data_IF_164225897222
#
_entry.id   IF_164225897222
#
_cell.length_a   1.000
_cell.length_b   1.000
_cell.length_c   1.000
_cell.angle_alpha   90.00
_cell.angle_beta   90.00
_cell.angle_gamma   90.00
#
_symmetry.space_group_name_H-M   'P 1'
#
loop_
_entity.id
_entity.type
_entity.pdbx_description
1 polymer ?
#
# COMPACT_ATOMS: atom_id res chain seq x y z
N UNK A 1 30.61 -8.37 3.03
CA UNK A 1 31.02 -9.81 2.62
C UNK A 1 31.45 -11.07 4.11
N UNK A 2 30.36 -11.24 5.21
CA UNK A 2 30.30 -12.02 5.98
C UNK A 2 29.32 -12.71 6.21
N UNK A 3 28.00 -12.48 5.11
CA UNK A 3 26.55 -13.03 4.71
C UNK A 3 26.84 -14.41 3.87
N UNK A 4 27.95 -14.10 2.98
CA UNK A 4 27.76 -15.20 1.81
C UNK A 4 28.41 -16.84 2.61
N UNK A 5 29.59 -16.05 3.44
CA UNK A 5 30.33 -17.46 4.33
C UNK A 5 29.54 -18.05 5.14
N UNK A 6 28.58 -17.60 6.03
CA UNK A 6 27.50 -18.52 6.47
C UNK A 6 26.69 -19.32 5.83
N UNK A 7 25.78 -18.96 4.79
CA UNK A 7 25.67 -20.00 3.85
C UNK A 7 26.02 -21.44 3.10
N UNK A 8 27.68 -20.84 3.21
CA UNK A 8 28.34 -21.50 2.68
C UNK A 8 28.13 -22.75 3.62
N UNK A 9 28.71 -22.25 4.77
CA UNK A 9 29.48 -23.40 6.20
C UNK A 9 27.52 -23.96 6.30
N UNK A 10 26.77 -23.67 6.27
CA UNK A 10 25.70 -24.38 6.80
C UNK A 10 25.16 -25.79 5.77
N UNK A 11 25.60 -24.74 4.19
CA UNK A 11 25.19 -26.25 3.12
C UNK A 11 25.93 -27.26 3.07
N UNK A 12 27.38 -27.07 3.51
CA UNK A 12 28.57 -27.72 3.79
C UNK A 12 28.44 -28.62 5.01
N UNK A 13 27.84 -28.03 6.25
CA UNK A 13 27.50 -28.59 7.41
C UNK A 13 25.99 -30.04 6.80
N UNK A 14 24.91 -29.38 5.91
CA UNK A 14 24.01 -30.42 5.54
C UNK A 14 24.89 -31.45 4.85
N UNK A 15 24.82 -30.93 3.63
CA UNK A 15 26.11 -32.41 3.15
C UNK A 15 26.51 -33.12 3.73
N UNK A 16 28.04 -32.32 4.75
CA UNK A 16 28.47 -33.67 5.75
C UNK A 16 27.33 -34.44 6.13
N UNK A 17 26.36 -33.90 7.41
CA UNK A 17 25.26 -35.13 8.14
C UNK A 17 24.48 -35.66 6.95
N UNK A 18 24.52 -35.40 5.82
CA UNK A 18 23.89 -35.97 5.10
C UNK A 18 24.93 -37.20 4.22
N UNK A 19 25.86 -36.91 3.77
CA UNK A 19 26.93 -37.86 4.10
C UNK A 19 27.41 -39.12 5.10
N UNK A 20 27.10 -38.60 6.43
CA UNK A 20 27.30 -39.41 7.35
C UNK A 20 26.11 -40.13 7.02
N UNK A 21 24.63 -39.82 7.01
CA UNK A 21 23.44 -40.28 7.30
C UNK A 21 23.39 -41.11 6.35
N UNK A 22 23.88 -41.28 4.80
CA UNK A 22 24.17 -42.31 3.72
C UNK A 22 25.13 -43.24 3.77
N UNK A 23 26.28 -42.60 5.06
CA UNK A 23 27.07 -44.13 4.90
C UNK A 23 26.80 -45.07 6.16
N UNK A 24 26.11 -44.26 7.24
CA UNK A 24 25.61 -45.17 8.20
C UNK A 24 23.82 -45.92 7.67
N UNK A 25 23.36 -45.46 6.86
CA UNK A 25 22.59 -46.54 6.03
C UNK A 25 22.69 -47.24 5.65
N UNK A 26 23.98 -47.16 4.48
CA UNK A 26 24.73 -48.15 3.91
C UNK A 26 25.00 -49.13 4.87
N UNK A 27 26.12 -48.66 5.85
CA UNK A 27 26.36 -50.00 7.09
C UNK A 27 25.58 -51.14 7.62
N UNK A 28 24.05 -50.45 7.26
CA UNK A 28 22.80 -51.11 7.73
C UNK A 28 22.20 -51.89 7.05
N UNK A 29 22.55 -52.68 6.17
CA UNK A 29 22.45 -54.27 5.93
C UNK A 29 22.69 -55.15 4.82
N UNK A 30 23.71 -55.93 5.74
CA UNK A 30 23.55 -57.11 4.92
C UNK A 30 22.42 -58.10 5.36
N UNK A 31 21.31 -57.65 4.65
CA UNK A 31 20.21 -58.73 4.38
C UNK A 31 19.04 -57.48 4.44
N UNK A 32 18.28 -57.77 2.66
CA UNK A 32 17.12 -57.86 2.30
C UNK A 32 16.26 -56.47 3.31
N UNK A 33 15.27 -55.72 1.67
CA UNK A 33 14.94 -55.81 0.46
C UNK A 33 14.61 -55.13 -0.08
N UNK A 34 14.28 -55.72 -1.65
CA UNK A 34 14.10 -54.80 -2.59
C UNK A 34 13.06 -53.50 -2.37
N UNK A 35 12.29 -53.84 -1.82
CA UNK A 35 11.37 -52.62 -1.11
C UNK A 35 12.03 -51.16 -0.64
N UNK A 36 12.93 -52.03 0.46
CA UNK A 36 13.82 -50.82 0.99
C UNK A 36 14.41 -49.60 0.37
N UNK A 37 15.38 -49.97 -1.04
CA UNK A 37 15.92 -49.86 -2.09
C UNK A 37 15.13 -49.31 -3.18
N UNK A 38 13.82 -49.35 -3.18
CA UNK A 38 12.47 -48.33 -3.79
C UNK A 38 12.02 -47.64 -2.98
N UNK A 39 11.88 -47.63 -1.63
CA UNK A 39 11.53 -46.69 -1.13
C UNK A 39 12.53 -45.29 -1.20
N UNK A 40 13.76 -45.87 -0.59
CA UNK A 40 14.90 -45.01 -0.67
C UNK A 40 15.18 -44.01 -2.22
N UNK A 41 15.08 -44.73 -3.26
CA UNK A 41 15.14 -44.25 -4.35
C UNK A 41 13.71 -43.63 -4.70
N UNK A 42 12.81 -43.91 -4.63
CA UNK A 42 11.44 -43.01 -4.37
C UNK A 42 11.70 -41.61 -2.98
N UNK A 43 11.98 -41.75 -2.43
CA UNK A 43 12.39 -40.46 -1.76
C UNK A 43 13.52 -39.66 -1.93
N UNK A 44 14.46 -40.17 -3.05
CA UNK A 44 15.58 -39.34 -3.28
C UNK A 44 14.79 -38.58 -4.56
N UNK A 45 13.77 -39.46 -5.24
CA UNK A 45 13.54 -38.80 -6.47
C UNK A 45 12.39 -37.42 -6.56
N UNK A 46 11.26 -38.14 -5.32
CA UNK A 46 10.46 -37.03 -4.26
C UNK A 46 11.40 -35.49 -4.35
N UNK A 47 12.44 -35.90 -3.12
CA UNK A 47 13.42 -35.06 -3.20
C UNK A 47 14.04 -34.54 -4.24
N UNK A 48 14.38 -34.56 -5.59
CA UNK A 48 15.10 -34.08 -6.21
C UNK A 48 13.70 -33.56 -7.06
N UNK A 49 12.97 -34.12 -7.30
CA UNK A 49 11.81 -33.37 -8.03
C UNK A 49 11.40 -31.71 -7.52
N UNK A 50 11.42 -31.95 -5.63
CA UNK A 50 10.97 -30.86 -4.81
C UNK A 50 12.42 -29.80 -4.88
N UNK A 51 13.62 -30.09 -5.18
CA UNK A 51 14.71 -29.33 -5.27
C UNK A 51 14.49 -28.79 -7.04
N UNK A 52 14.56 -29.45 -7.81
CA UNK A 52 14.25 -29.01 -9.21
C UNK A 52 13.12 -28.67 -9.80
N UNK A 53 12.29 -28.35 -9.30
CA UNK A 53 10.67 -27.69 -9.42
C UNK A 53 11.18 -26.42 -9.18
N UNK A 54 11.37 -25.53 -9.97
CA UNK A 54 11.75 -24.23 -9.57
C UNK A 54 9.67 -23.30 -9.99
N UNK A 55 8.91 -23.54 -9.25
CA UNK A 55 7.74 -23.50 -8.93
C UNK A 55 6.97 -23.89 -8.14
N UNK A 56 7.08 -23.54 -6.68
CA UNK A 56 5.96 -23.05 -5.61
C UNK A 56 6.14 -21.49 -5.62
N UNK A 57 6.03 -21.18 -5.85
CA UNK A 57 5.25 -20.18 -5.13
C UNK A 57 4.76 -20.06 -3.45
N UNK A 58 5.33 -19.92 -2.38
CA UNK A 58 4.70 -20.13 -1.20
C UNK A 58 3.93 -18.93 -1.28
N UNK A 59 2.80 -19.14 -1.08
CA UNK A 59 1.54 -18.04 -0.77
C UNK A 59 1.62 -18.24 0.77
N UNK A 60 2.51 -17.40 0.76
CA UNK A 60 2.35 -17.14 2.57
C UNK A 60 1.15 -16.85 2.83
N UNK A 61 0.61 -17.79 3.42
CA UNK A 61 -1.08 -17.56 3.90
C UNK A 61 -1.20 -16.82 5.39
N UNK A 62 -1.35 -16.09 5.28
CA UNK A 62 -1.25 -15.28 6.46
C UNK A 62 -3.10 -14.30 6.46
N UNK A 63 -4.18 -15.03 7.11
CA UNK A 63 -5.44 -14.87 6.92
C UNK A 63 -5.83 -14.92 5.64
N UNK A 64 -5.47 -15.77 4.86
CA UNK A 64 -5.93 -15.50 3.24
C UNK A 64 -5.50 -14.97 2.61
N UNK A 65 -4.36 -14.67 2.59
CA UNK A 65 -3.46 -13.45 1.87
C UNK A 65 -2.64 -13.93 1.28
N UNK A 66 -2.97 -13.86 -0.62
CA UNK A 66 -2.23 -14.38 -1.33
C UNK A 66 -0.66 -13.02 -1.73
N UNK A 67 0.37 -13.48 -0.93
CA UNK A 67 1.13 -12.97 -1.12
C UNK A 67 2.38 -13.10 -2.16
N UNK A 68 2.47 -12.53 -3.37
CA UNK A 68 3.44 -12.54 -4.26
C UNK A 68 4.50 -12.71 -3.52
N UNK A 69 5.90 -13.44 -3.61
CA UNK A 69 7.26 -13.82 -2.89
C UNK A 69 8.05 -12.81 -3.50
N UNK A 70 7.67 -11.57 -3.88
CA UNK A 70 8.67 -10.02 -3.90
C UNK A 70 9.38 -9.57 -3.08
N UNK A 71 10.70 -9.72 -3.42
CA UNK A 71 11.90 -9.36 -2.33
C UNK A 71 11.52 -7.71 -2.35
N UNK A 72 11.09 -7.26 -1.13
CA UNK A 72 11.71 -5.76 -1.20
C UNK A 72 12.63 -5.44 -0.32
N UNK A 73 13.07 -4.08 -0.60
CA UNK A 73 14.28 -3.53 0.43
C UNK A 73 14.12 -3.45 1.54
N UNK A 74 15.02 -3.79 3.27
CA UNK A 74 14.48 -3.38 4.07
C UNK A 74 14.34 -2.43 4.62
N UNK A 75 14.59 -1.27 3.98
CA UNK A 75 14.48 0.08 4.57
C UNK A 75 12.80 0.42 3.62
N UNK A 76 11.68 -0.33 2.94
CA UNK A 76 11.17 -0.15 2.75
C UNK A 76 10.02 -0.89 3.44
N UNK A 77 10.39 -1.53 4.02
CA UNK A 77 9.40 -2.90 4.49
C UNK A 77 9.41 -2.17 6.05
N UNK A 78 10.72 -2.25 7.09
CA UNK A 78 10.90 -1.74 8.42
C UNK A 78 10.20 0.01 8.18
N UNK A 79 9.40 0.56 7.85
CA UNK A 79 9.55 1.79 7.07
C UNK A 79 8.93 2.59 8.99
N UNK A 80 9.64 2.84 9.53
CA UNK A 80 9.40 3.70 10.97
C UNK A 80 9.66 5.01 10.78
N UNK A 81 9.26 6.35 10.68
CA UNK A 81 9.93 7.71 10.54
C UNK A 81 9.88 8.44 11.81
N UNK A 82 8.60 8.09 12.80
CA UNK A 82 8.25 8.59 14.35
C UNK A 82 8.33 10.16 13.99
N UNK A 83 7.28 10.95 13.10
CA UNK A 83 6.76 12.16 12.67
C UNK A 83 6.76 12.99 14.52
N UNK A 84 7.78 13.90 14.82
CA UNK A 84 7.90 14.99 15.52
C UNK A 84 6.98 16.04 15.00
N UNK A 85 5.39 16.14 15.45
CA UNK A 85 4.48 17.49 15.23
C UNK A 85 4.77 18.63 16.17
N UNK A 86 6.04 18.69 16.95
CA UNK A 86 6.08 20.16 17.69
C UNK A 86 7.27 20.72 17.07
N UNK A 87 7.94 19.80 16.12
CA UNK A 87 8.93 20.25 15.16
C UNK A 87 8.67 21.03 14.04
N UNK A 88 9.34 20.95 12.90
CA UNK A 88 9.01 21.09 11.17
C UNK A 88 8.39 20.20 10.31
N UNK A 89 7.56 19.34 11.19
CA UNK A 89 6.63 18.47 10.14
C UNK A 89 5.86 18.83 9.66
N UNK A 90 5.22 17.96 8.18
CA UNK A 90 4.06 18.36 7.99
C UNK A 90 3.88 17.09 7.37
N UNK A 91 2.41 16.14 7.68
CA UNK A 91 2.29 15.71 7.43
C UNK A 91 1.17 15.95 6.23
N UNK A 92 1.41 15.26 4.68
CA UNK A 92 0.95 15.65 3.45
C UNK A 92 -0.15 14.11 3.29
N UNK A 93 -1.54 15.04 2.63
CA UNK A 93 -2.38 13.40 2.47
C UNK A 93 -2.88 13.92 1.39
N UNK A 94 -1.93 13.13 0.15
CA UNK A 94 -2.34 13.20 -1.13
C UNK A 94 -3.73 12.20 -1.47
N UNK A 95 -4.84 13.07 -1.27
CA UNK A 95 -6.23 12.01 -1.47
C UNK A 95 -6.37 11.62 -2.76
N UNK A 96 -6.50 10.40 -2.76
CA UNK A 96 -7.29 9.74 -4.31
C UNK A 96 -8.68 9.64 -4.23
N UNK A 97 -9.20 10.25 -5.40
CA UNK A 97 -10.87 10.10 -5.03
C UNK A 97 -11.51 8.79 -4.76
N UNK A 98 -12.32 8.10 -4.25
CA UNK A 98 -12.86 7.22 -3.86
C UNK A 98 -12.27 6.09 -3.30
N UNK A 99 -10.90 6.63 -2.39
CA UNK A 99 -10.04 5.13 -1.82
C UNK A 99 -10.49 5.60 -0.44
N UNK A 100 -11.97 5.80 -0.25
CA UNK A 100 -12.06 6.18 1.64
C UNK A 100 -11.33 7.07 1.86
N UNK A 101 -10.84 8.18 1.46
CA UNK A 101 -9.67 9.21 2.00
C UNK A 101 -10.64 10.08 2.80
N UNK A 102 -11.78 10.08 2.74
CA UNK A 102 -12.75 10.99 3.19
C UNK A 102 -13.47 10.43 4.95
N UNK A 103 -13.45 9.05 4.94
CA UNK A 103 -13.05 8.50 6.20
C UNK A 103 -11.97 8.82 7.06
N UNK A 104 -10.46 8.46 6.00
CA UNK A 104 -9.38 8.27 6.73
C UNK A 104 -8.97 10.11 6.90
N UNK A 105 -8.91 10.79 6.27
CA UNK A 105 -9.22 12.16 6.64
C UNK A 105 -9.53 12.76 7.95
N UNK A 106 -11.53 12.14 7.72
CA UNK A 106 -12.02 12.54 9.19
C UNK A 106 -11.31 12.18 10.51
N UNK A 107 -10.99 10.76 10.37
CA UNK A 107 -9.96 10.72 11.73
C UNK A 107 -8.37 10.92 11.97
N UNK A 108 -8.20 11.41 10.75
CA UNK A 108 -6.78 12.00 11.06
C UNK A 108 -7.25 13.57 11.89
N UNK A 109 -8.02 14.57 11.56
CA UNK A 109 -8.98 15.71 12.74
C UNK A 109 -8.78 15.31 13.81
N UNK A 110 -9.78 14.25 13.59
CA UNK A 110 -11.00 14.00 15.02
C UNK A 110 -10.57 12.67 15.97
N UNK A 111 -9.66 12.03 15.34
CA UNK A 111 -9.11 11.16 15.74
C UNK A 111 -8.06 10.44 16.52
N UNK A 112 -6.81 11.78 16.48
CA UNK A 112 -5.78 11.46 16.54
C UNK A 112 -5.12 12.08 18.46
N UNK A 113 -4.78 11.12 18.95
CA UNK A 113 -4.75 11.26 20.27
C UNK A 113 -3.55 12.34 20.50
N UNK A 114 -2.33 12.13 19.72
CA UNK A 114 -1.02 12.74 20.02
C UNK A 114 -0.61 14.06 19.38
N UNK A 115 -1.91 14.46 18.78
CA UNK A 115 -2.22 15.48 17.73
C UNK A 115 -3.36 16.46 17.12
N UNK A 116 -3.69 17.02 18.29
CA UNK A 116 -5.68 17.38 18.04
C UNK A 116 -5.60 18.18 17.25
N UNK A 117 -6.32 18.35 16.07
CA UNK A 117 -6.63 19.44 15.59
C UNK A 117 -8.10 19.79 16.24
N UNK A 118 -8.27 21.10 15.86
CA UNK A 118 -9.70 22.20 16.54
C UNK A 118 -10.42 22.42 15.33
N UNK A 119 -11.38 21.87 15.25
CA UNK A 119 -12.54 21.37 14.40
C UNK A 119 -13.99 22.06 14.64
N UNK A 120 -14.69 22.49 13.48
CA UNK A 120 -16.08 23.22 14.06
C UNK A 120 -16.96 22.06 13.65
N UNK A 121 -17.92 22.42 14.72
CA UNK A 121 -19.09 21.15 14.88
C UNK A 121 -19.86 21.25 13.51
N UNK A 122 -19.78 22.33 12.45
CA UNK A 122 -20.80 22.16 11.19
C UNK A 122 -19.70 20.67 10.22
N UNK A 123 -20.65 19.51 10.72
CA UNK A 123 -20.75 18.30 9.91
C UNK A 123 -19.41 18.77 8.61
N UNK A 124 -18.07 18.48 8.40
CA UNK A 124 -17.11 17.95 7.31
C UNK A 124 -15.93 19.33 7.32
N UNK A 125 -16.51 20.45 8.69
CA UNK A 125 -16.10 21.68 8.42
C UNK A 125 -14.40 21.52 8.31
N UNK A 126 -13.61 22.64 7.82
CA UNK A 126 -12.09 23.07 8.24
C UNK A 126 -11.46 22.51 9.53
N UNK A 127 -10.58 21.63 9.53
CA UNK A 127 -10.29 22.24 11.11
C UNK A 127 -8.77 22.36 11.33
N UNK A 128 -8.52 23.52 11.92
CA UNK A 128 -7.40 23.94 12.40
C UNK A 128 -6.10 22.80 13.06
N UNK A 129 -5.69 22.69 12.20
CA UNK A 129 -4.38 21.54 12.50
C UNK A 129 -3.23 22.38 12.86
N UNK A 130 -2.57 23.07 13.98
CA UNK A 130 -1.64 23.86 14.44
C UNK A 130 -1.26 23.22 15.51
N UNK A 131 0.17 23.16 15.56
CA UNK A 131 1.11 22.54 16.68
C UNK A 131 0.58 23.80 17.89
N UNK A 132 1.81 23.36 19.33
CA UNK A 132 1.85 24.65 20.23
C UNK A 132 2.51 25.92 19.80
N UNK A 133 3.58 25.84 18.92
CA UNK A 133 3.91 27.15 18.13
C UNK A 133 3.22 28.10 17.25
N UNK A 134 1.91 27.27 17.01
CA UNK A 134 1.04 28.33 15.99
C UNK A 134 0.85 27.57 14.69
N UNK A 135 2.20 27.14 14.51
CA UNK A 135 2.48 26.28 12.82
C UNK A 135 1.56 25.30 12.17
N UNK A 136 1.64 24.63 11.24
CA UNK A 136 0.52 23.98 10.50
C UNK A 136 1.08 23.10 10.39
N UNK A 137 0.74 21.39 10.61
CA UNK A 137 1.32 20.58 10.84
C UNK A 137 0.36 19.70 9.99
N UNK A 138 -0.53 20.02 9.57
CA UNK A 138 -1.08 19.11 8.66
C UNK A 138 -1.70 19.51 7.34
N UNK A 139 -0.79 18.98 6.27
CA UNK A 139 -1.52 19.27 4.86
C UNK A 139 -2.54 18.46 3.92
N UNK A 140 -3.94 18.93 4.68
CA UNK A 140 -4.96 17.92 3.92
C UNK A 140 -6.25 18.93 3.45
N UNK A 141 -7.35 18.42 3.06
CA UNK A 141 -8.67 19.01 2.43
C UNK A 141 -9.23 19.29 3.80
N UNK A 142 -9.28 18.51 5.01
CA UNK A 142 -9.50 18.97 6.16
C UNK A 142 -8.98 19.63 7.11
N UNK A 143 -7.67 20.13 6.67
CA UNK A 143 -7.14 21.14 7.35
C UNK A 143 -6.87 22.69 6.98
N UNK A 144 -6.49 22.66 5.78
CA UNK A 144 -5.88 23.63 5.04
C UNK A 144 -6.61 24.01 3.50
N UNK A 145 -7.63 22.94 3.22
CA UNK A 145 -8.58 22.78 1.99
C UNK A 145 -7.58 22.28 0.53
N UNK A 146 -7.87 22.88 -0.28
CA UNK A 146 -7.01 22.24 -1.76
C UNK A 146 -6.10 23.27 -2.59
N UNK A 147 -5.73 24.12 -1.94
CA UNK A 147 -4.62 25.29 -2.22
C UNK A 147 -3.62 25.39 -3.20
N UNK A 148 -3.47 23.74 -3.30
CA UNK A 148 -2.33 23.08 -4.77
C UNK A 148 -3.61 22.35 -5.33
N UNK A 149 -5.21 22.68 -5.36
CA UNK A 149 -5.75 22.05 -6.53
C UNK A 149 -6.98 20.62 -6.22
N UNK A 150 -8.37 20.66 -6.38
CA UNK A 150 -8.82 19.40 -6.11
C UNK A 150 -8.15 18.47 -6.39
N UNK A 151 -8.12 17.43 -5.55
CA UNK A 151 -7.87 16.04 -5.53
C UNK A 151 -6.21 16.26 -6.07
N UNK A 152 -5.25 16.84 -5.98
CA UNK A 152 -4.72 17.09 -6.90
C UNK A 152 -3.35 15.85 -6.98
N UNK A 153 -2.78 15.85 -8.10
CA UNK A 153 -1.50 14.35 -8.28
C UNK A 153 -0.34 14.64 -6.78
N UNK A 154 0.69 13.33 -6.57
CA UNK A 154 1.70 14.16 -6.14
C UNK A 154 2.80 14.93 -6.51
N UNK A 155 2.59 14.51 -8.05
CA UNK A 155 3.36 15.15 -8.89
C UNK A 155 2.94 16.89 -8.44
N UNK A 156 2.17 17.16 -8.22
CA UNK A 156 1.26 18.65 -7.93
C UNK A 156 1.27 19.20 -6.86
N UNK A 157 1.42 18.29 -5.97
CA UNK A 157 1.95 18.45 -4.23
C UNK A 157 3.00 18.62 -4.22
N UNK A 158 3.84 17.78 -4.82
CA UNK A 158 5.28 18.01 -5.05
C UNK A 158 5.65 19.64 -5.06
N UNK A 159 5.20 20.14 -6.08
CA UNK A 159 5.69 21.20 -6.58
C UNK A 159 4.94 23.02 -5.76
N UNK A 160 3.54 22.36 -5.16
CA UNK A 160 3.09 23.38 -4.86
C UNK A 160 3.04 23.58 -2.95
N UNK A 161 3.29 22.43 -2.37
CA UNK A 161 3.05 22.15 -0.81
C UNK A 161 4.11 23.56 0.03
N UNK A 162 4.94 23.13 -0.36
CA UNK A 162 6.41 23.97 0.51
C UNK A 162 5.93 25.78 0.34
N UNK A 163 5.75 25.96 -1.09
CA UNK A 163 5.73 27.30 -1.46
C UNK A 163 4.15 28.03 -0.46
N UNK A 164 3.06 27.21 -0.42
CA UNK A 164 1.87 27.07 0.46
C UNK A 164 1.94 27.43 1.46
N UNK A 165 2.64 26.08 2.19
CA UNK A 165 2.97 26.40 4.15
C UNK A 165 3.99 27.27 4.25
N UNK A 166 5.24 27.74 3.51
CA UNK A 166 5.35 29.04 3.71
C UNK A 166 4.76 30.16 4.09
N UNK A 167 3.51 30.29 2.89
CA UNK A 167 2.90 31.06 3.35
C UNK A 167 1.48 31.16 4.21
N UNK A 168 1.44 30.29 4.42
CA UNK A 168 0.12 29.97 5.90
C UNK A 168 0.92 30.54 7.18
N UNK A 169 1.90 29.39 7.12
CA UNK A 169 2.55 29.72 8.61
C UNK A 169 3.34 31.18 8.73
N UNK A 170 3.27 32.19 7.99
CA UNK A 170 4.22 33.30 7.69
C UNK A 170 5.43 32.99 8.44
N UNK A 171 6.25 32.05 7.48
CA UNK A 171 7.82 31.53 7.66
C UNK A 171 8.42 31.42 6.19
N UNK A 172 9.65 31.21 6.29
CA UNK A 172 10.26 30.96 5.05
C UNK A 172 11.33 30.00 5.72
N UNK A 173 11.18 28.89 6.82
CA UNK A 173 11.64 27.79 7.59
C UNK A 173 11.22 26.90 6.43
N UNK A 174 12.20 26.14 5.88
CA UNK A 174 12.10 25.06 5.09
C UNK A 174 11.25 24.26 6.36
N UNK A 175 10.20 23.23 5.54
CA UNK A 175 9.92 22.24 6.54
C UNK A 175 9.93 20.56 6.19
N UNK A 176 9.21 19.79 6.94
CA UNK A 176 9.46 18.22 6.58
C UNK A 176 8.82 17.72 6.39
N UNK A 177 8.61 17.00 5.08
CA UNK A 177 6.98 16.52 4.78
C UNK A 177 6.94 15.20 4.49
N UNK A 178 5.98 14.38 5.41
CA UNK A 178 5.90 13.39 5.15
C UNK A 178 4.35 12.73 4.30
N UNK A 179 4.57 12.55 3.34
CA UNK A 179 3.44 11.89 2.10
C UNK A 179 3.22 10.73 3.08
N UNK A 180 1.51 11.27 2.75
CA UNK A 180 0.79 9.57 2.82
C UNK A 180 -0.59 9.47 2.06
N UNK A 181 -1.15 8.32 1.43
CA UNK A 181 -2.41 7.98 0.70
C UNK A 181 -2.72 7.23 1.29
N UNK A 182 -4.05 6.69 1.05
CA UNK A 182 -4.87 5.45 0.87
C UNK A 182 -5.29 4.86 -0.70
N UNK A 183 -5.06 3.75 -0.82
CA UNK A 183 -5.26 2.81 -1.73
C UNK A 183 -6.45 2.14 -1.68
N UNK A 184 -7.12 1.93 -2.47
CA UNK A 184 -8.38 0.84 -2.79
C UNK A 184 -8.59 0.15 -3.89
N UNK A 185 -8.83 -1.28 -3.70
CA UNK A 185 -9.48 -2.29 -5.19
C UNK A 185 -9.46 -1.27 -6.29
N UNK A 186 -9.18 -1.04 -7.37
CA UNK A 186 -9.20 -0.50 -8.79
C UNK A 186 -10.62 -0.66 -8.99
N UNK A 187 -11.32 -2.19 -8.89
CA UNK A 187 -12.20 -1.78 -9.57
C UNK A 187 -13.24 -1.25 -8.77
N UNK A 188 -13.73 -1.72 -7.63
CA UNK A 188 -14.28 -0.73 -6.34
C UNK A 188 -14.01 0.75 -6.01
N UNK A 189 -13.13 0.60 -6.38
CA UNK A 189 -12.80 2.49 -6.47
C UNK A 189 -13.31 3.26 -7.88
N UNK A 190 -13.21 2.31 -9.08
CA UNK A 190 -14.01 2.97 -10.19
C UNK A 190 -15.12 3.02 -9.89
N UNK A 191 -15.72 1.77 -9.97
CA UNK A 191 -17.41 1.47 -9.38
C UNK A 191 -18.19 2.49 -8.75
N UNK A 192 -17.34 3.15 -7.82
CA UNK A 192 -17.41 3.90 -6.50
C UNK A 192 -17.57 5.56 -6.88
N UNK A 193 -16.76 5.69 -7.99
CA UNK A 193 -16.36 7.05 -8.75
C UNK A 193 -17.40 7.17 -9.91
N UNK A 194 -18.04 6.20 -10.52
CA UNK A 194 -18.94 6.23 -11.60
C UNK A 194 -20.02 6.72 -10.62
N UNK A 195 -20.36 5.68 -9.61
CA UNK A 195 -21.32 6.19 -8.92
C UNK A 195 -22.33 7.00 -8.22
N UNK A 196 -21.02 7.85 -7.78
CA UNK A 196 -20.65 9.20 -7.31
C UNK A 196 -20.77 10.22 -8.21
N UNK A 197 -20.23 10.26 -9.03
CA UNK A 197 -20.16 11.47 -10.43
C UNK A 197 -21.27 11.08 -11.55
N UNK A 198 -21.59 10.08 -12.07
CA UNK A 198 -22.27 9.84 -13.19
C UNK A 198 -22.07 10.21 -14.53
N UNK A 199 -20.51 10.94 -14.51
CA UNK A 199 -19.96 12.12 -15.37
C UNK A 199 -18.82 11.50 -15.86
N UNK A 200 -18.40 12.13 -17.08
CA UNK A 200 -17.05 11.93 -17.08
C UNK A 200 -16.09 13.21 -17.21
N UNK A 201 -15.75 13.42 -15.51
CA UNK A 201 -15.67 15.15 -15.67
C UNK A 201 -14.25 14.98 -14.47
N UNK A 202 -13.56 15.64 -14.32
CA UNK A 202 -13.18 16.06 -12.62
C UNK A 202 -13.27 17.40 -12.51
N UNK A 203 -14.06 17.64 -13.06
CA UNK A 203 -14.64 18.99 -12.50
C UNK A 203 -15.94 18.59 -11.46
N UNK A 204 -15.25 18.34 -10.04
CA UNK A 204 -16.19 18.23 -9.03
C UNK A 204 -16.76 19.29 -8.56
N UNK A 205 -16.93 20.42 -9.20
CA UNK A 205 -17.62 21.48 -8.75
C UNK A 205 -18.28 21.94 -9.70
N UNK A 206 -18.49 21.01 -10.74
CA UNK A 206 -19.69 21.36 -12.41
C UNK A 206 -21.16 20.91 -11.61
N UNK A 207 -21.68 21.82 -11.70
CA UNK A 207 -23.30 21.62 -11.14
C UNK A 207 -24.24 21.59 -12.72
N UNK A 208 -23.41 21.74 -13.89
CA UNK A 208 -24.44 21.35 -14.84
C UNK A 208 -25.12 20.22 -14.82
N UNK A 209 -26.40 20.35 -15.28
CA UNK A 209 -27.65 19.57 -15.65
C UNK A 209 -27.38 18.66 -16.86
N UNK A 210 -26.09 17.82 -17.30
CA UNK A 210 -25.84 17.02 -17.70
C UNK A 210 -26.76 15.47 -17.70
N UNK A 211 -27.26 14.90 -18.39
CA UNK A 211 -27.37 13.53 -18.19
C UNK A 211 -26.73 12.32 -17.36
N UNK A 212 -27.05 11.92 -16.35
CA UNK A 212 -26.51 10.90 -15.41
C UNK A 212 -25.92 9.74 -16.54
N UNK A 213 -24.81 9.32 -17.03
CA UNK A 213 -24.10 8.02 -17.57
C UNK A 213 -24.35 6.88 -16.75
N UNK A 214 -24.62 6.16 -17.44
CA UNK A 214 -25.11 4.28 -17.15
C UNK A 214 -23.34 4.25 -16.77
N UNK A 215 -22.86 3.04 -16.61
CA UNK A 215 -21.61 2.30 -16.78
C UNK A 215 -21.11 2.22 -18.10
N UNK A 216 -21.80 1.88 -18.96
CA UNK A 216 -21.34 1.09 -20.34
C UNK A 216 -21.27 2.60 -21.17
N UNK A 217 -21.70 3.68 -20.34
CA UNK A 217 -21.99 4.92 -21.49
C UNK A 217 -20.46 5.46 -20.82
N UNK A 218 -19.93 5.66 -18.99
CA UNK A 218 -19.19 5.67 -18.57
C UNK A 218 -17.61 4.84 -18.74
N UNK A 219 -18.10 3.74 -19.36
CA UNK A 219 -16.30 3.56 -19.89
C UNK A 219 -15.96 3.59 -21.19
N UNK A 220 -17.21 4.17 -21.77
CA UNK A 220 -16.93 4.56 -23.28
C UNK A 220 -16.49 6.20 -23.35
N UNK A 221 -16.20 6.81 -22.16
CA UNK A 221 -15.66 8.34 -22.41
C UNK A 221 -14.33 7.88 -22.73
N UNK A 222 -13.90 8.88 -24.07
CA UNK A 222 -12.52 9.62 -23.93
C UNK A 222 -12.17 10.30 -23.02
N UNK A 223 -10.44 9.73 -22.59
CA UNK A 223 -10.03 10.66 -21.27
C UNK A 223 -10.67 10.15 -19.76
N UNK A 224 -11.92 9.03 -19.91
CA UNK A 224 -12.38 8.65 -18.80
C UNK A 224 -10.95 9.18 -17.60
N UNK A 225 -11.42 10.15 -16.55
CA UNK A 225 -10.43 10.49 -15.77
C UNK A 225 -10.18 9.02 -14.31
N UNK A 226 -11.37 8.43 -14.31
CA UNK A 226 -11.10 7.29 -13.46
C UNK A 226 -10.26 6.27 -14.28
N UNK A 227 -9.96 5.91 -15.20
CA UNK A 227 -8.60 5.33 -15.50
C UNK A 227 -7.88 5.46 -15.17
N UNK A 228 -7.49 4.11 -14.52
CA UNK A 228 -5.83 4.38 -14.06
C UNK A 228 -5.74 5.18 -13.19
N UNK A 229 -6.44 5.62 -12.23
CA UNK A 229 -6.32 6.91 -11.70
C UNK A 229 -5.35 6.68 -10.08
N UNK A 230 -5.37 5.99 -9.40
CA UNK A 230 -4.37 6.12 -8.92
C UNK A 230 -2.77 5.84 -8.90
N UNK A 231 -2.47 5.05 -10.16
CA UNK A 231 -1.30 5.09 -11.07
C UNK A 231 -1.06 6.43 -11.48
N UNK A 232 -2.23 7.12 -11.90
CA UNK A 232 -1.68 8.39 -12.67
C UNK A 232 -1.79 9.82 -11.66
N UNK A 233 -1.89 9.42 -10.78
CA UNK A 233 -2.08 10.38 -9.14
C UNK A 233 -0.79 10.00 -8.22
N UNK A 234 -0.13 8.85 -8.52
CA UNK A 234 0.80 8.26 -7.75
C UNK A 234 1.95 8.85 -8.59
N UNK A 235 2.26 8.62 -9.77
CA UNK A 235 2.95 8.61 -10.81
C UNK A 235 4.03 10.05 -10.68
N UNK A 236 4.93 10.33 -11.47
CA UNK A 236 5.99 11.34 -12.06
C UNK A 236 4.81 11.39 -12.87
N UNK A 237 4.26 12.53 -13.24
CA UNK A 237 3.75 13.33 -14.66
C UNK A 237 4.39 13.65 -15.47
N UNK A 238 5.36 14.78 -15.04
CA UNK A 238 6.26 14.78 -15.71
C UNK A 238 7.33 14.33 -16.67
N UNK A 239 7.32 12.72 -16.15
CA UNK A 239 8.64 12.18 -16.76
C UNK A 239 7.68 11.35 -17.93
N UNK A 240 6.41 11.43 -18.18
CA UNK A 240 6.12 10.63 -19.36
C UNK A 240 4.76 11.86 -19.95
N UNK A 241 4.18 12.59 -19.51
CA UNK A 241 3.61 13.86 -19.92
C UNK A 241 3.65 14.47 -21.56
N UNK A 242 4.80 14.05 -21.97
CA UNK A 242 5.41 14.14 -23.51
C UNK A 242 4.90 13.56 -24.53
N UNK A 243 5.12 12.25 -23.92
CA UNK A 243 5.27 10.94 -24.55
C UNK A 243 3.65 10.37 -25.05
N UNK A 244 3.51 9.74 -26.33
CA UNK A 244 2.26 9.15 -26.75
C UNK A 244 1.56 8.61 -25.90
N UNK A 245 0.16 8.76 -26.15
CA UNK A 245 -0.21 7.47 -25.22
C UNK A 245 -0.18 6.67 -26.01
N UNK A 246 0.01 5.30 -25.16
CA UNK A 246 0.47 3.90 -25.06
C UNK A 246 1.47 3.30 -24.27
N UNK A 247 1.70 2.03 -24.91
CA UNK A 247 2.59 1.02 -23.62
C UNK A 247 3.44 1.72 -23.24
N UNK A 248 4.21 2.18 -23.94
CA UNK A 248 5.67 3.02 -23.03
C UNK A 248 5.56 4.41 -22.19
N UNK A 249 4.60 4.95 -22.07
CA UNK A 249 3.81 6.06 -21.51
C UNK A 249 3.33 5.20 -20.04
N UNK A 250 2.20 4.28 -20.67
CA UNK A 250 2.17 3.16 -19.12
C UNK A 250 2.94 2.62 -18.45
N UNK A 251 4.06 2.55 -19.66
CA UNK A 251 5.24 1.88 -18.42
C UNK A 251 5.83 2.26 -17.40
N UNK A 252 6.09 4.10 -17.98
CA UNK A 252 7.06 4.89 -17.30
C UNK A 252 5.74 5.12 -16.24
N UNK A 253 4.46 5.67 -16.62
CA UNK A 253 3.70 5.37 -15.26
C UNK A 253 3.45 4.93 -14.23
N UNK A 254 3.65 3.33 -14.98
CA UNK A 254 3.31 2.32 -13.30
C UNK A 254 4.79 2.42 -13.07
N UNK A 255 5.70 2.48 -13.54
CA UNK A 255 6.96 2.16 -12.96
C UNK A 255 7.58 3.41 -11.70
N UNK A 256 7.07 4.39 -12.14
CA UNK A 256 7.19 5.79 -11.08
C UNK A 256 6.14 5.88 -9.76
N UNK A 257 5.00 5.57 -10.64
CA UNK A 257 4.44 5.20 -9.38
C UNK A 257 4.69 4.36 -7.96
N UNK A 258 5.77 2.86 -8.49
CA UNK A 258 5.63 1.97 -7.93
C UNK A 258 7.05 2.47 -6.89
N UNK A 259 7.63 3.20 -7.57
CA UNK A 259 8.85 4.07 -7.12
C UNK A 259 7.91 4.94 -5.76
N UNK A 260 7.86 5.81 -6.34
CA UNK A 260 6.71 6.96 -5.39
C UNK A 260 6.43 6.72 -4.09
N UNK A 261 5.26 5.56 -4.20
CA UNK A 261 4.83 4.31 -3.45
C UNK A 261 5.52 3.95 -2.16
N UNK A 262 6.47 2.88 -2.77
CA UNK A 262 7.89 2.93 -1.90
C UNK A 262 8.08 4.15 -0.55
N UNK A 263 8.57 5.23 -1.40
CA UNK A 263 9.17 6.68 -0.38
C UNK A 263 8.00 7.24 0.37
N UNK A 264 6.62 6.71 0.45
CA UNK A 264 5.57 7.48 1.03
C UNK A 264 5.94 6.95 2.59
N UNK A 265 5.69 8.10 3.19
CA UNK A 265 5.92 7.88 5.10
C UNK A 265 4.86 6.84 5.36
N UNK A 266 3.95 6.59 4.76
CA UNK A 266 2.85 5.85 4.98
C UNK A 266 1.66 6.03 4.27
N UNK A 267 1.09 4.55 3.82
CA UNK A 267 -0.15 4.43 2.85
C UNK A 267 -0.87 2.99 3.66
N UNK A 268 -2.04 3.54 3.04
CA UNK A 268 -3.25 2.47 3.72
C UNK A 268 -4.09 2.17 2.52
N UNK A 269 -5.04 0.58 2.87
CA UNK A 269 -5.72 0.05 1.92
C UNK A 269 -7.31 0.28 2.50
N UNK A 270 -8.31 0.37 1.85
CA UNK A 270 -9.37 0.69 2.33
C UNK A 270 -9.84 -0.37 2.68
N UNK A 271 -9.44 -1.80 1.94
CA UNK A 271 -9.95 -3.10 2.70
C UNK A 271 -9.52 -3.69 3.74
N UNK A 272 -8.40 -2.38 4.69
CA UNK A 272 -7.51 -2.98 5.30
C UNK A 272 -7.46 -1.77 6.36
N UNK A 273 -8.71 -1.59 6.82
CA UNK A 273 -8.75 -0.38 7.58
C UNK A 273 -7.88 -0.32 8.90
N UNK A 274 -8.58 -1.47 9.67
CA UNK A 274 -7.58 -1.74 10.77
C UNK A 274 -6.61 -2.02 10.90
N UNK A 275 -5.83 -2.81 9.85
CA UNK A 275 -4.35 -2.96 9.75
C UNK A 275 -3.87 -1.87 8.94
N UNK A 276 -4.69 -0.78 8.56
CA UNK A 276 -4.09 0.45 8.09
C UNK A 276 -3.85 1.52 9.11
N UNK A 277 -4.46 1.33 10.36
CA UNK A 277 -4.29 1.81 11.57
C UNK A 277 -3.23 1.70 12.16
N UNK A 278 -3.18 0.66 12.30
CA UNK A 278 -1.90 -0.48 12.72
C UNK A 278 -0.55 0.04 12.48
N UNK A 279 -0.61 0.05 11.13
CA UNK A 279 0.83 0.43 9.97
C UNK A 279 0.83 1.91 10.28
N UNK A 280 0.06 2.88 10.78
CA UNK A 280 0.52 4.57 9.99
C UNK A 280 0.96 4.72 11.67
N UNK A 281 0.36 4.21 12.73
CA UNK A 281 0.96 4.23 14.11
C UNK A 281 2.34 3.55 14.78
N UNK A 282 2.67 2.41 14.10
CA UNK A 282 3.85 1.81 14.08
C UNK A 282 4.81 3.06 12.99
N UNK A 283 4.08 3.47 11.82
CA UNK A 283 5.35 4.05 10.86
C UNK A 283 5.76 5.70 11.14
N UNK A 284 4.70 6.33 11.77
CA UNK A 284 4.60 7.68 12.12
C UNK A 284 4.78 7.82 13.82
N UNK A 285 4.84 7.00 14.65
CA UNK A 285 4.60 7.15 15.71
C UNK A 285 3.05 7.89 16.54
N UNK A 286 2.59 8.15 15.88
CA UNK A 286 1.28 9.33 15.64
C UNK A 286 -0.51 7.81 16.22
N UNK A 287 -1.01 8.20 17.52
CA UNK A 287 -1.76 6.91 17.98
C UNK A 287 -3.41 7.25 17.82
N UNK A 288 -4.41 6.27 17.26
CA UNK A 288 -5.64 7.25 17.40
C UNK A 288 -6.30 6.89 18.63
N UNK A 289 -7.42 7.41 18.73
CA UNK A 289 -8.20 7.49 20.25
C UNK A 289 -9.16 6.17 20.18
N UNK A 290 -9.40 6.18 19.10
CA UNK A 290 -10.83 4.92 18.91
C UNK A 290 -10.13 3.64 17.44
N UNK A 291 -10.91 2.95 17.69
CA UNK A 291 -10.02 1.85 16.91
C UNK A 291 -11.19 2.14 15.24
N UNK A 292 -10.54 1.73 14.09
CA UNK A 292 -10.77 2.38 13.05
C UNK A 292 -12.38 1.20 12.94
N UNK A 293 -12.99 1.20 12.00
CA UNK A 293 -14.04 -0.26 11.35
C UNK A 293 -13.34 -0.48 9.90
N UNK A 294 -14.29 -1.37 9.89
CA UNK A 294 -14.04 -2.40 8.19
C UNK A 294 -15.12 -2.68 7.73
N UNK A 295 -15.90 -1.31 6.83
CA UNK A 295 -17.18 -1.41 6.15
C UNK A 295 -16.84 -1.37 4.80
N UNK A 296 -17.49 -1.94 4.02
CA UNK A 296 -17.17 -2.23 2.56
C UNK A 296 -18.33 -2.46 1.85
N UNK A 297 -19.32 -2.66 2.56
CA UNK A 297 -20.63 -3.70 2.53
C UNK A 297 -21.40 -2.25 1.10
N UNK A 298 -21.45 -1.19 0.84
CA UNK A 298 -21.74 -0.42 0.09
C UNK A 298 -21.54 -0.76 -1.25
N UNK A 299 -19.75 -0.54 -1.45
CA UNK A 299 -19.25 -1.07 -3.06
C UNK A 299 -19.04 -2.43 -2.81
N UNK A 300 -19.16 -2.94 -2.41
CA UNK A 300 -19.48 -4.65 -2.75
C UNK A 300 -21.03 -4.85 -3.35
N UNK A 301 -22.28 -4.19 -2.47
CA UNK A 301 -23.25 -4.04 -3.18
C UNK A 301 -23.47 -3.57 -4.41
N UNK A 302 -22.54 -2.12 -4.69
CA UNK A 302 -22.51 -1.39 -5.94
C UNK A 302 -21.94 -2.69 -6.79
N UNK A 303 -20.71 -3.31 -6.88
CA UNK A 303 -20.38 -4.52 -7.82
C UNK A 303 -21.31 -5.44 -8.10
N UNK A 304 -22.11 -6.27 -7.28
CA UNK A 304 -23.23 -7.40 -7.48
C UNK A 304 -24.40 -6.60 -8.23
N UNK A 305 -24.36 -5.73 -8.81
CA UNK A 305 -25.70 -4.86 -9.68
C UNK A 305 -24.95 -5.18 -11.33
N UNK A 306 -23.44 -5.45 -11.14
CA UNK A 306 -22.81 -5.07 -12.73
C UNK A 306 -22.62 -6.52 -13.15
N UNK A 307 -22.29 -7.05 -14.70
CA UNK A 307 -22.20 -8.36 -15.31
C UNK A 307 -20.92 -8.07 -15.04
N UNK A 308 -20.43 -9.28 -14.91
CA UNK A 308 -19.08 -10.45 -15.42
C UNK A 308 -18.47 -9.68 -16.46
N UNK A 309 -18.92 -9.37 -17.49
CA UNK A 309 -18.44 -8.56 -18.53
C UNK A 309 -17.79 -6.82 -18.53
N UNK A 310 -18.99 -6.48 -17.64
CA UNK A 310 -18.69 -5.25 -17.19
C UNK A 310 -17.87 -5.04 -16.18
N UNK A 311 -17.63 -6.06 -15.63
CA UNK A 311 -16.14 -6.27 -14.29
C UNK A 311 -15.09 -6.33 -14.87
N UNK A 312 -14.64 -7.28 -16.31
CA UNK A 312 -13.94 -7.37 -17.28
C UNK A 312 -13.11 -6.19 -18.18
N UNK A 313 -14.34 -5.70 -18.45
CA UNK A 313 -13.93 -4.15 -18.92
C UNK A 313 -13.44 -2.87 -18.28
N UNK A 314 -13.92 -2.75 -17.22
CA UNK A 314 -13.17 -2.20 -16.01
C UNK A 314 -11.77 -2.33 -15.68
N UNK A 315 -11.80 -3.64 -15.27
CA UNK A 315 -10.31 -4.39 -15.04
C UNK A 315 -9.47 -4.18 -16.41
N UNK A 316 -9.91 -3.92 -17.82
CA UNK A 316 -9.45 -3.94 -18.63
C UNK A 316 -8.78 -2.36 -18.52
N UNK A 317 -9.56 -1.24 -18.22
CA UNK A 317 -9.49 0.62 -18.14
C UNK A 317 -8.25 0.62 -17.24
N UNK A 318 -8.37 -0.02 -16.36
CA UNK A 318 -7.72 -0.36 -14.91
C UNK A 318 -6.43 -0.85 -14.57
N UNK A 319 -6.17 -1.72 -15.83
CA UNK A 319 -4.66 -2.87 -16.16
C UNK A 319 -3.54 -1.64 -14.86
N UNK A 320 -3.35 -0.70 -15.43
CA UNK A 320 -2.01 -0.13 -14.16
C UNK A 320 -2.52 0.00 -12.80
N UNK A 321 -3.21 0.50 -12.62
CA UNK A 321 -4.18 0.48 -11.13
C UNK A 321 -4.11 -1.05 -10.34
N UNK A 322 -4.59 -1.84 -11.05
CA UNK A 322 -4.40 -3.59 -10.78
C UNK A 322 -3.18 -3.72 -10.40
N UNK A 323 -1.76 -3.33 -11.52
CA UNK A 323 -0.99 -4.28 -10.90
C UNK A 323 -0.23 -3.06 -9.80
N UNK A 324 -0.32 -1.72 -9.62
CA UNK A 324 -0.19 -1.05 -8.42
C UNK A 324 -0.97 -1.73 -7.41
N UNK A 325 -2.16 -1.82 -7.60
CA UNK A 325 -2.59 -2.21 -5.80
C UNK A 325 -2.26 -3.61 -5.42
N UNK A 326 -1.79 -4.55 -6.55
CA UNK A 326 -0.95 -5.88 -5.99
C UNK A 326 0.00 -5.42 -5.63
N UNK A 327 0.82 -4.92 -6.14
CA UNK A 327 2.22 -3.83 -5.88
C UNK A 327 2.60 -3.55 -4.17
N UNK A 328 1.02 -2.80 -3.82
CA UNK A 328 0.94 -1.89 -3.23
C UNK A 328 0.47 -2.94 -1.60
N UNK A 329 -0.33 -3.80 -2.27
CA UNK A 329 -0.64 -5.03 -0.87
C UNK A 329 0.42 -5.61 -0.46
N UNK A 330 1.50 -6.65 -1.60
CA UNK A 330 3.02 -7.01 -1.24
C UNK A 330 3.50 -6.34 -0.05
N UNK A 331 3.64 -4.95 -0.75
CA UNK A 331 4.34 -3.96 0.47
C UNK A 331 4.05 -3.77 1.82
N UNK A 332 2.59 -3.51 1.66
CA UNK A 332 1.65 -3.45 2.76
C UNK A 332 1.70 -4.72 3.50
N UNK A 333 1.53 -5.81 3.49
CA UNK A 333 1.36 -6.75 4.17
C UNK A 333 2.74 -7.43 5.11
N UNK A 334 3.73 -7.40 4.16
CA UNK A 334 5.31 -7.39 4.36
C UNK A 334 5.66 -6.52 5.36
N UNK A 335 5.31 -5.01 5.70
CA UNK A 335 5.37 -4.00 6.64
C UNK A 335 4.67 -4.56 7.59
N UNK A 336 3.31 -5.20 7.75
CA UNK A 336 2.43 -5.47 8.50
C UNK A 336 3.39 -6.85 9.38
N UNK A 337 3.60 -7.38 8.57
CA UNK A 337 4.40 -8.84 9.12
C UNK A 337 5.29 -8.54 9.98
N UNK A 338 6.28 -7.67 9.57
CA UNK A 338 7.15 -7.01 9.58
C UNK A 338 6.98 -6.41 11.40
N UNK A 339 6.42 -5.48 11.30
CA UNK A 339 6.13 -4.66 12.67
C UNK A 339 5.35 -5.48 13.91
N UNK A 340 4.48 -6.44 13.56
CA UNK A 340 4.56 -7.78 14.01
C UNK A 340 4.99 -9.21 15.02
N UNK A 341 5.99 -9.23 13.84
CA UNK A 341 7.10 -9.75 14.33
C UNK A 341 7.83 -9.07 15.36
N UNK A 342 8.20 -8.06 14.73
CA UNK A 342 8.62 -7.16 16.02
C UNK A 342 8.58 -6.75 17.09
N UNK A 343 7.08 -6.85 17.26
CA UNK A 343 6.53 -6.60 19.06
C UNK A 343 6.71 -8.12 19.02
N UNK A 344 6.55 -8.89 18.91
CA UNK A 344 6.69 -10.91 19.02
C UNK A 344 7.53 -11.06 19.98
N UNK A 345 9.10 -10.61 19.11
CA UNK A 345 10.11 -10.99 19.39
C UNK A 345 10.66 -9.78 20.69
N UNK A 346 10.16 -8.63 21.13
CA UNK A 346 10.44 -7.97 22.23
C UNK A 346 9.86 -8.90 23.48
N UNK A 347 8.24 -8.97 22.78
CA UNK A 347 7.29 -9.56 24.26
C UNK A 347 8.37 -11.11 24.58
N UNK A 348 8.30 -11.69 23.85
CA UNK A 348 9.17 -13.07 24.47
C UNK A 348 10.54 -12.88 24.57
N UNK A 349 11.50 -11.84 24.30
CA UNK A 349 12.62 -11.35 24.91
C UNK A 349 12.45 -10.78 26.07
N UNK A 350 11.60 -10.19 26.96
CA UNK A 350 11.02 -9.71 28.00
C UNK A 350 11.00 -10.88 28.99
N UNK A 351 9.89 -12.22 28.63
CA UNK A 351 9.57 -13.33 29.39
C UNK A 351 11.00 -14.31 29.53
N UNK A 352 12.15 -14.04 28.96
CA UNK A 352 13.07 -14.92 29.28
C UNK A 352 14.30 -14.32 30.00
N UNK A 353 13.91 -12.82 30.45
CA UNK A 353 14.79 -11.81 31.18
C UNK A 353 13.67 -11.57 32.61
N UNK A 354 13.28 -12.63 33.03
CA UNK A 354 12.72 -12.70 34.33
C UNK A 354 13.17 -13.91 35.39
#
# INVERSE_FOLDING_TARGET
>A
MSQLNKKSSIIANILHCFRNMVTNIMIFKRRRDALFRKIVTLLMIMLLIYLMCPGHSEIDDYRGFVLHKRYFEDWVISRSIWMNVEARSVLVFVHIPKSGGTEFGFKLCNNLYDARCNCTDNNWGACECKNHQKNTWMFSPYSVGWPCGVHASLTAHRNCVDETMKKLDYTRRNRTYFYITILRDPVLRYISEWNHQKKCTDDWYNTTKVPELDIDEFMQCVNNPANNRQTRMLSDEDAYKHLPRGPSQDEIMLRTAKKNLKLFSFFGLTEYMIESQYLFENSLGLHFAHRFGADNSKALALKRNLTETQIEDIIGLNKLDIQLYQYAKDIFFQRYKYHLDFISGYIFGRYHRI
#
